data_IF_857857773658
#
_entry.id   IF_857857773658
#
_cell.length_a   1.000
_cell.length_b   1.000
_cell.length_c   1.000
_cell.angle_alpha   90.00
_cell.angle_beta   90.00
_cell.angle_gamma   90.00
#
_symmetry.space_group_name_H-M   'P 1'
#
loop_
_entity.id
_entity.type
_entity.pdbx_description
1 polymer ?
#
# COMPACT_ATOMS: atom_id res chain seq x y z
N UNK A 1 12.10 13.79 22.76
CA UNK A 1 13.09 13.25 21.53
C UNK A 1 12.81 13.90 20.20
N UNK A 2 13.87 14.15 19.43
CA UNK A 2 13.55 14.63 18.00
C UNK A 2 13.25 13.60 17.40
N UNK A 3 12.18 14.28 16.70
CA UNK A 3 11.23 13.53 15.81
C UNK A 3 11.53 13.87 14.46
N UNK A 4 12.56 14.83 14.30
CA UNK A 4 13.33 15.24 12.65
C UNK A 4 13.86 13.55 11.87
N UNK A 5 13.13 13.58 10.85
CA UNK A 5 12.97 12.68 9.96
C UNK A 5 14.70 12.84 9.15
N UNK A 6 15.51 12.16 8.69
CA UNK A 6 17.06 12.61 7.92
C UNK A 6 16.97 11.27 7.22
N UNK A 7 16.80 11.45 6.05
CA UNK A 7 17.11 10.40 5.03
C UNK A 7 18.94 10.24 4.57
N UNK A 8 18.68 8.90 4.84
CA UNK A 8 20.53 8.42 4.30
C UNK A 8 20.01 7.62 2.96
N UNK A 9 21.57 7.89 2.76
CA UNK A 9 21.29 6.59 1.00
C UNK A 9 21.15 5.83 1.56
N UNK A 10 20.18 4.76 0.35
CA UNK A 10 20.17 3.55 0.81
C UNK A 10 19.97 3.10 -1.02
N UNK A 11 21.26 2.83 -0.85
CA UNK A 11 21.08 1.74 -2.44
C UNK A 11 20.39 0.52 -2.31
N UNK A 12 19.42 0.72 -3.85
CA UNK A 12 19.22 -0.57 -4.66
C UNK A 12 20.33 -1.93 -4.14
N UNK A 13 19.88 -2.92 -3.72
CA UNK A 13 21.11 -4.21 -3.62
C UNK A 13 20.06 -5.62 -4.38
N UNK A 14 18.86 -4.87 -4.17
CA UNK A 14 17.74 -5.76 -5.06
C UNK A 14 16.72 -5.39 -6.20
N UNK A 15 16.70 -5.76 -7.35
CA UNK A 15 15.36 -5.21 -7.83
C UNK A 15 15.08 -6.09 -9.07
N UNK A 16 15.47 -8.04 -9.09
CA UNK A 16 14.90 -8.47 -9.44
C UNK A 16 12.63 -8.21 -9.17
N UNK A 17 12.09 -8.54 -8.17
CA UNK A 17 10.57 -8.06 -8.45
C UNK A 17 10.65 -7.44 -7.40
N UNK A 18 10.56 -6.64 -6.74
CA UNK A 18 11.03 -5.33 -6.10
C UNK A 18 12.06 -4.69 -6.01
N UNK A 19 12.14 -3.52 -5.47
CA UNK A 19 13.16 -2.66 -5.01
C UNK A 19 13.43 -2.89 -3.85
N UNK A 20 14.33 -3.51 -3.25
CA UNK A 20 14.98 -3.29 -1.81
C UNK A 20 17.06 -3.38 -1.71
N UNK A 21 16.83 -2.48 -0.82
CA UNK A 21 18.49 -2.71 -0.01
C UNK A 21 19.50 -3.77 0.00
N UNK A 22 18.45 -5.41 0.11
CA UNK A 22 18.28 -6.48 0.43
C UNK A 22 17.74 -7.34 -0.53
N UNK A 23 18.31 -8.89 -1.02
CA UNK A 23 17.47 -9.21 -1.04
C UNK A 23 16.54 -10.10 0.07
N UNK A 24 15.17 -10.77 -0.55
CA UNK A 24 14.11 -11.48 0.14
C UNK A 24 14.91 -12.24 1.22
N UNK A 25 15.41 -12.89 0.61
CA UNK A 25 16.33 -13.92 1.50
C UNK A 25 17.05 -13.73 2.87
N UNK A 26 17.91 -12.29 2.48
CA UNK A 26 18.63 -11.65 3.82
C UNK A 26 17.58 -11.01 4.43
N UNK A 27 16.79 -10.59 3.98
CA UNK A 27 15.23 -9.82 4.53
C UNK A 27 14.91 -10.73 5.98
N UNK A 28 14.44 -11.53 5.42
CA UNK A 28 13.77 -12.92 6.47
C UNK A 28 14.59 -13.34 7.33
N UNK A 29 15.81 -13.55 6.82
CA UNK A 29 17.25 -14.21 7.61
C UNK A 29 17.41 -12.95 9.05
N UNK A 30 17.38 -11.82 8.19
CA UNK A 30 17.40 -10.72 9.73
C UNK A 30 16.04 -10.80 10.43
N UNK A 31 15.35 -10.58 9.96
CA UNK A 31 13.57 -10.38 10.65
C UNK A 31 14.25 -11.34 11.71
N UNK A 32 14.15 -12.93 11.09
CA UNK A 32 14.19 -14.13 12.19
C UNK A 32 15.40 -13.66 13.46
N UNK A 33 16.45 -12.99 12.53
CA UNK A 33 17.50 -12.61 14.24
C UNK A 33 17.05 -11.82 15.02
N UNK A 34 16.50 -10.39 14.41
CA UNK A 34 15.92 -9.70 15.55
C UNK A 34 15.11 -10.37 16.54
N UNK A 35 14.34 -10.89 16.11
CA UNK A 35 13.05 -11.94 17.20
C UNK A 35 13.65 -12.51 18.08
N UNK A 36 15.03 -13.12 17.42
CA UNK A 36 15.52 -13.44 18.72
C UNK A 36 16.25 -12.67 19.36
N UNK A 37 17.23 -12.08 19.26
CA UNK A 37 17.85 -10.91 19.75
C UNK A 37 16.93 -10.25 21.11
N UNK A 38 16.04 -9.86 20.41
CA UNK A 38 14.95 -9.02 21.28
C UNK A 38 13.45 -10.25 21.97
N UNK A 39 14.06 -11.47 22.03
CA UNK A 39 12.82 -12.32 23.09
C UNK A 39 11.50 -12.12 22.27
N UNK A 40 11.01 -11.75 21.01
CA UNK A 40 9.91 -11.47 20.84
C UNK A 40 9.27 -13.24 19.84
N UNK A 41 7.85 -13.35 20.86
CA UNK A 41 7.35 -14.24 19.85
C UNK A 41 6.15 -14.11 18.84
N UNK A 42 6.49 -13.30 17.85
CA UNK A 42 5.98 -12.62 16.92
C UNK A 42 5.59 -13.47 15.43
N UNK A 43 6.16 -14.22 15.51
CA UNK A 43 6.40 -15.56 13.84
C UNK A 43 6.31 -16.88 14.44
N UNK A 44 5.37 -17.41 13.94
CA UNK A 44 5.24 -19.24 14.34
C UNK A 44 5.73 -19.81 13.52
N UNK A 45 5.70 -19.39 11.76
CA UNK A 45 6.21 -20.18 10.76
C UNK A 45 5.65 -19.34 9.68
N UNK A 46 6.32 -20.23 8.25
CA UNK A 46 5.79 -19.37 7.37
C UNK A 46 5.56 -20.07 5.95
N UNK A 47 4.22 -20.31 5.29
CA UNK A 47 3.63 -21.05 4.67
C UNK A 47 2.95 -20.92 3.32
N UNK A 48 3.91 -21.89 2.53
CA UNK A 48 2.88 -21.11 0.72
C UNK A 48 1.60 -22.24 0.59
N UNK A 49 0.66 -21.00 0.00
CA UNK A 49 -1.00 -21.26 0.13
C UNK A 49 -1.34 -21.28 -1.16
N UNK A 50 -1.17 -21.09 -2.15
CA UNK A 50 -1.50 -21.42 -3.40
C UNK A 50 -1.74 -23.01 -4.09
N UNK A 51 -2.32 -22.65 -4.79
CA UNK A 51 -2.40 -25.03 -5.55
C UNK A 51 -1.45 -24.73 -6.85
N UNK A 52 -1.20 -23.76 -6.91
CA UNK A 52 -0.21 -24.06 -8.37
C UNK A 52 -1.07 -24.09 -9.90
N UNK A 53 -2.45 -23.49 -9.41
CA UNK A 53 -2.84 -23.33 -11.01
C UNK A 53 -2.64 -22.37 -11.74
N UNK A 54 -2.75 -20.99 -10.73
CA UNK A 54 -1.82 -20.08 -11.58
C UNK A 54 -0.45 -20.00 -11.62
N UNK A 55 0.25 -20.58 -10.62
CA UNK A 55 1.32 -20.63 -9.85
C UNK A 55 2.33 -19.22 -9.64
N UNK A 56 1.58 -18.48 -8.97
CA UNK A 56 2.07 -16.78 -8.31
C UNK A 56 2.01 -17.34 -6.86
N UNK A 57 3.31 -17.45 -6.13
CA UNK A 57 3.18 -17.77 -4.59
C UNK A 57 3.17 -16.76 -3.64
N UNK A 58 2.25 -17.40 -3.07
CA UNK A 58 1.57 -16.84 -1.84
C UNK A 58 1.96 -17.42 -0.57
N UNK A 59 2.32 -16.58 0.26
CA UNK A 59 2.69 -16.78 1.48
C UNK A 59 2.06 -16.25 2.67
N UNK A 60 1.57 -17.07 3.78
CA UNK A 60 1.21 -16.72 5.05
C UNK A 60 1.99 -16.84 5.92
N UNK A 61 2.22 -15.72 6.83
CA UNK A 61 2.83 -15.72 8.41
C UNK A 61 2.14 -15.64 9.19
N UNK A 62 2.27 -17.22 10.00
CA UNK A 62 1.20 -17.32 11.25
C UNK A 62 2.02 -16.42 12.47
N UNK A 63 1.01 -15.63 13.04
CA UNK A 63 1.26 -14.85 14.27
C UNK A 63 1.24 -16.29 15.27
N UNK A 64 2.77 -15.69 15.59
CA UNK A 64 3.28 -16.33 17.25
C UNK A 64 2.38 -15.69 18.50
N UNK A 65 2.49 -15.79 19.40
CA UNK A 65 1.94 -15.83 20.68
C UNK A 65 1.45 -13.79 20.95
N UNK A 66 2.62 -13.62 21.00
CA UNK A 66 2.91 -11.86 20.94
C UNK A 66 2.08 -11.19 20.09
N UNK A 67 2.26 -11.49 18.62
CA UNK A 67 1.49 -11.38 17.63
C UNK A 67 0.11 -11.36 17.90
N UNK A 68 -0.44 -12.53 18.23
CA UNK A 68 -2.00 -12.73 18.59
C UNK A 68 -2.57 -11.93 19.24
N UNK A 69 -1.85 -11.32 20.50
CA UNK A 69 -2.28 -10.37 21.66
C UNK A 69 -2.06 -9.21 21.44
N UNK A 70 -1.56 -8.54 20.18
CA UNK A 70 -0.88 -7.51 19.69
C UNK A 70 -1.95 -6.90 18.83
N UNK A 71 -1.89 -8.27 17.67
CA UNK A 71 -2.85 -7.63 16.34
C UNK A 71 -4.36 -8.08 16.37
N UNK A 72 -4.64 -9.03 17.14
CA UNK A 72 -6.18 -9.81 16.92
C UNK A 72 -6.18 -10.72 15.84
N UNK A 73 -5.44 -11.13 15.06
CA UNK A 73 -5.39 -11.71 13.86
C UNK A 73 -4.48 -12.77 13.92
N UNK A 74 -4.32 -13.91 13.63
CA UNK A 74 -4.10 -15.32 13.34
C UNK A 74 -2.76 -15.42 12.52
N UNK A 75 -2.57 -14.46 11.65
CA UNK A 75 -1.74 -14.55 10.07
C UNK A 75 -1.83 -13.25 9.30
N UNK A 76 -0.82 -12.87 8.67
CA UNK A 76 -0.43 -12.22 7.65
C UNK A 76 -0.34 -12.74 6.29
N UNK A 77 -0.48 -11.89 5.13
CA UNK A 77 -0.52 -12.60 3.35
C UNK A 77 0.61 -11.56 3.00
N UNK A 78 1.37 -12.74 2.07
CA UNK A 78 2.39 -12.04 1.39
C UNK A 78 2.36 -12.22 -0.01
N UNK A 79 2.69 -11.47 -0.94
CA UNK A 79 3.02 -11.13 -2.28
C UNK A 79 3.87 -11.33 -2.85
N UNK A 80 4.20 -11.38 -4.42
CA UNK A 80 5.56 -11.59 -5.04
C UNK A 80 5.57 -12.10 -6.17
N UNK A 81 6.37 -12.17 -7.15
CA UNK A 81 6.55 -12.75 -8.07
C UNK A 81 7.70 -14.03 -7.99
N UNK A 82 8.11 -13.90 -7.02
CA UNK A 82 9.16 -15.19 -6.76
C UNK A 82 8.40 -15.37 -4.69
N UNK A 83 9.28 -16.56 -4.60
CA UNK A 83 8.72 -17.05 -3.19
C UNK A 83 9.51 -16.68 -2.43
N UNK A 84 10.60 -16.09 -2.75
CA UNK A 84 11.07 -15.26 -1.66
C UNK A 84 10.66 -14.24 -1.27
N UNK A 85 10.59 -13.52 -2.66
CA UNK A 85 9.21 -12.21 -2.34
C UNK A 85 8.15 -12.44 -1.70
N UNK A 86 8.05 -13.44 -1.98
CA UNK A 86 6.41 -13.63 -1.39
C UNK A 86 6.13 -13.64 0.31
N UNK A 87 6.99 -14.98 0.52
CA UNK A 87 7.90 -14.87 2.27
C UNK A 87 8.24 -13.58 2.58
N UNK A 88 8.70 -12.90 2.09
CA UNK A 88 9.33 -11.52 3.03
C UNK A 88 8.41 -11.04 2.78
N UNK A 89 7.59 -10.52 1.89
CA UNK A 89 6.21 -9.43 2.18
C UNK A 89 5.30 -9.78 3.28
N UNK A 90 5.26 -11.48 3.54
CA UNK A 90 4.67 -11.61 4.58
C UNK A 90 5.01 -11.25 5.92
N UNK A 91 6.35 -11.81 5.63
CA UNK A 91 6.89 -11.50 7.67
C UNK A 91 7.04 -10.09 7.56
N UNK A 92 7.04 -9.30 6.68
CA UNK A 92 7.21 -7.65 6.81
C UNK A 92 6.04 -7.15 7.05
N UNK A 93 4.63 -7.24 6.23
CA UNK A 93 3.11 -7.26 6.73
C UNK A 93 3.02 -7.39 8.39
N UNK A 94 3.32 -8.66 8.69
CA UNK A 94 3.57 -9.00 10.30
C UNK A 94 4.11 -8.08 11.11
N UNK A 95 5.25 -7.49 10.50
CA UNK A 95 6.31 -6.80 11.40
C UNK A 95 5.79 -5.22 11.64
N UNK A 96 5.12 -4.82 10.11
CA UNK A 96 4.22 -3.89 9.86
C UNK A 96 3.27 -3.65 10.80
N UNK A 97 2.20 -4.28 11.00
CA UNK A 97 1.05 -4.85 11.94
C UNK A 97 1.59 -4.37 13.65
N UNK A 98 2.23 -5.74 13.81
CA UNK A 98 2.73 -5.21 14.98
C UNK A 98 3.53 -4.24 15.67
N UNK A 99 4.26 -3.52 15.19
CA UNK A 99 4.99 -2.60 15.51
C UNK A 99 3.48 -1.21 15.51
N UNK A 100 2.76 -0.90 14.71
CA UNK A 100 1.44 -0.10 14.34
C UNK A 100 0.53 -0.37 15.56
N UNK A 101 0.71 -1.78 15.74
CA UNK A 101 -0.59 -1.43 17.01
C UNK A 101 0.14 -1.47 18.22
N UNK A 102 1.18 -2.04 18.46
CA UNK A 102 2.06 -1.93 19.99
C UNK A 102 2.24 0.00 19.98
N UNK A 103 2.36 0.46 18.62
CA UNK A 103 2.54 1.93 19.03
C UNK A 103 1.37 2.78 19.31
N UNK A 104 -0.13 1.70 19.02
CA UNK A 104 -1.59 2.58 19.23
C UNK A 104 -1.95 2.16 20.24
N UNK A 105 -1.06 1.43 21.06
CA UNK A 105 -1.49 0.88 22.73
C UNK A 105 -0.69 1.05 23.34
N UNK A 106 0.89 2.19 23.07
CA UNK A 106 1.06 2.38 23.99
C UNK A 106 0.41 4.26 24.38
N UNK A 107 0.03 4.68 25.49
CA UNK A 107 0.05 5.70 25.81
C UNK A 107 0.76 6.68 26.25
N UNK A 108 2.51 6.64 26.59
CA UNK A 108 3.52 7.25 26.20
C UNK A 108 3.54 7.65 24.94
N UNK A 109 3.03 7.33 23.92
CA UNK A 109 2.70 7.81 22.37
C UNK A 109 2.26 9.16 22.28
N UNK A 110 1.09 9.62 23.25
CA UNK A 110 -0.01 10.62 22.81
C UNK A 110 0.14 11.51 24.41
N UNK A 111 -0.22 12.61 23.59
CA UNK A 111 -0.86 13.54 24.37
C UNK A 111 -2.16 13.76 24.35
N UNK A 112 -3.23 13.59 25.45
CA UNK A 112 -4.50 13.61 24.94
C UNK A 112 -4.78 15.53 25.79
N UNK A 113 -5.42 16.05 24.34
CA UNK A 113 -5.77 17.92 24.99
C UNK A 113 -7.12 17.91 23.71
N UNK A 114 -7.55 19.14 23.78
CA UNK A 114 -8.39 19.92 23.02
C UNK A 114 -7.27 20.54 22.04
N UNK A 115 -7.88 20.90 20.81
CA UNK A 115 -7.28 21.24 19.66
C UNK A 115 -7.44 23.13 20.01
N UNK A 116 -7.72 23.44 20.76
CA UNK A 116 -7.89 24.79 21.48
C UNK A 116 -6.36 25.35 22.20
N UNK A 117 -5.89 24.26 23.08
CA UNK A 117 -4.51 23.93 23.63
C UNK A 117 -3.63 24.22 22.90
N UNK A 118 -3.67 23.19 21.86
CA UNK A 118 -2.09 22.60 20.74
C UNK A 118 -2.49 23.25 19.53
N UNK A 119 -3.51 24.16 18.87
CA UNK A 119 -3.42 24.54 17.37
C UNK A 119 -2.19 25.07 16.95
N UNK A 120 -1.15 25.87 17.26
CA UNK A 120 -0.08 26.49 17.47
C UNK A 120 0.89 25.48 16.46
N UNK A 121 0.99 24.08 17.03
CA UNK A 121 1.76 23.06 16.43
C UNK A 121 1.38 22.05 16.14
N UNK A 122 0.19 22.10 15.98
CA UNK A 122 -0.99 20.69 15.26
C UNK A 122 -1.42 21.64 13.87
N UNK A 123 -1.86 20.08 13.03
CA UNK A 123 -2.68 20.43 12.19
C UNK A 123 -3.64 21.46 11.61
N UNK A 124 -3.54 22.07 10.67
CA UNK A 124 -4.96 23.51 11.08
C UNK A 124 -5.77 22.57 10.35
N UNK A 125 -7.21 23.01 11.41
CA UNK A 125 -8.47 22.36 11.13
C UNK A 125 -8.82 22.41 9.48
N UNK A 126 -8.44 23.37 9.00
CA UNK A 126 -8.57 23.10 7.11
C UNK A 126 -8.04 21.38 6.89
N UNK A 127 -6.47 20.80 7.51
CA UNK A 127 -6.23 19.90 6.94
C UNK A 127 -7.55 18.63 7.20
N UNK A 128 -8.43 19.06 8.80
CA UNK A 128 -8.85 17.97 9.46
C UNK A 128 -10.20 17.93 7.93
N UNK A 129 -10.71 18.97 7.91
CA UNK A 129 -12.07 19.17 6.93
C UNK A 129 -11.89 18.31 5.92
N UNK A 130 -10.75 19.08 5.23
CA UNK A 130 -10.31 18.02 3.79
C UNK A 130 -10.28 16.40 3.65
N UNK A 131 -9.93 16.33 5.01
CA UNK A 131 -9.86 14.69 5.21
C UNK A 131 -10.76 13.68 4.98
N UNK A 132 -11.92 14.66 5.29
CA UNK A 132 -13.23 13.90 4.72
C UNK A 132 -13.98 14.89 3.56
N UNK A 133 -13.77 15.41 3.50
CA UNK A 133 -14.22 16.18 2.07
C UNK A 133 -15.05 16.98 1.86
N UNK A 134 -15.11 18.13 3.89
CA UNK A 134 -16.15 18.74 3.96
C UNK A 134 -16.25 20.21 3.39
N UNK A 135 -16.92 20.85 2.51
CA UNK A 135 -16.41 21.94 1.82
C UNK A 135 -17.80 22.64 2.03
N UNK A 136 -18.57 22.09 3.06
CA UNK A 136 -20.01 22.83 3.58
C UNK A 136 -19.18 24.15 4.04
N UNK A 137 -20.37 25.20 3.90
CA UNK A 137 -20.81 26.36 4.77
C UNK A 137 -20.83 26.51 5.81
N UNK A 138 -20.77 25.47 6.32
CA UNK A 138 -20.93 25.22 8.17
C UNK A 138 -19.77 25.03 8.99
N UNK A 139 -18.42 24.78 8.23
CA UNK A 139 -16.89 24.88 8.47
C UNK A 139 -16.92 25.22 10.44
N UNK A 140 -17.68 27.14 10.06
CA UNK A 140 -16.71 27.94 11.22
C UNK A 140 -17.32 27.04 12.49
N UNK A 141 -18.74 26.24 12.69
CA UNK A 141 -19.36 25.36 13.28
C UNK A 141 -18.65 24.02 13.99
N UNK A 142 -18.42 23.48 12.68
CA UNK A 142 -17.31 22.36 12.66
C UNK A 142 -16.23 23.06 13.38
N UNK A 143 -15.03 23.53 13.38
CA UNK A 143 -14.28 23.72 13.84
C UNK A 143 -14.71 24.40 15.19
N UNK A 144 -15.58 24.31 15.66
CA UNK A 144 -16.00 25.50 17.20
C UNK A 144 -15.89 24.23 18.08
N UNK A 145 -16.96 22.80 17.28
CA UNK A 145 -16.93 21.47 18.27
C UNK A 145 -15.47 21.09 18.38
N UNK A 146 -15.15 21.15 17.19
CA UNK A 146 -13.76 20.52 16.86
C UNK A 146 -12.46 20.82 18.00
N UNK A 147 -12.65 22.32 17.94
CA UNK A 147 -11.40 22.72 18.95
C UNK A 147 -11.35 22.82 20.13
N UNK A 148 -12.88 21.84 20.75
CA UNK A 148 -13.17 20.98 22.10
C UNK A 148 -12.71 19.86 22.61
N UNK A 149 -12.71 18.91 20.88
CA UNK A 149 -13.01 17.66 21.28
C UNK A 149 -11.36 17.53 21.92
N UNK A 150 -11.47 16.73 22.95
CA UNK A 150 -9.93 16.28 23.94
C UNK A 150 -10.53 14.47 22.91
N UNK A 151 -8.88 14.53 22.00
CA UNK A 151 -8.34 13.60 21.15
C UNK A 151 -6.84 13.42 21.91
N UNK A 152 -6.11 12.02 21.53
CA UNK A 152 -4.95 11.85 21.20
C UNK A 152 -4.25 12.34 20.31
N UNK A 153 -3.25 13.18 20.77
CA UNK A 153 -2.42 13.82 19.68
C UNK A 153 -1.26 13.49 19.96
N UNK A 154 0.15 12.58 18.93
CA UNK A 154 1.40 12.66 18.47
C UNK A 154 1.67 13.15 17.55
N UNK A 155 3.26 13.02 18.16
CA UNK A 155 4.12 14.16 16.93
C UNK A 155 4.70 13.23 15.59
N UNK A 156 4.21 14.00 14.74
CA UNK A 156 4.90 13.41 13.43
C UNK A 156 5.55 14.61 12.51
N UNK A 157 6.01 14.29 11.52
CA UNK A 157 7.64 15.43 10.83
C UNK A 157 7.06 15.46 9.53
N UNK A 158 6.50 16.36 9.25
CA UNK A 158 6.16 16.76 7.68
C UNK A 158 7.31 17.13 7.15
N UNK A 159 7.59 16.16 5.94
CA UNK A 159 8.92 15.99 5.09
C UNK A 159 8.65 17.13 4.44
N UNK A 160 7.81 17.40 3.87
CA UNK A 160 7.77 18.33 2.41
C UNK A 160 8.07 19.84 3.66
N UNK A 161 7.80 19.83 4.49
CA UNK A 161 7.79 21.60 5.21
C UNK A 161 9.25 21.29 6.13
N UNK A 162 9.68 20.43 6.46
CA UNK A 162 10.85 20.44 7.46
C UNK A 162 10.74 20.39 8.61
N UNK A 163 9.40 20.23 9.32
CA UNK A 163 8.58 20.26 10.60
C UNK A 163 7.70 19.54 11.67
N UNK A 164 8.22 19.77 12.59
CA UNK A 164 7.19 18.94 13.48
C UNK A 164 6.36 19.55 13.98
N UNK A 165 5.10 18.03 13.25
CA UNK A 165 3.36 18.54 13.71
C UNK A 165 2.93 17.92 14.48
N UNK A 166 1.68 18.23 15.36
CA UNK A 166 1.03 16.95 16.02
C UNK A 166 -0.39 16.99 15.26
N UNK A 167 -0.45 15.59 15.34
CA UNK A 167 -1.11 14.85 14.41
C UNK A 167 -2.69 14.31 15.50
N UNK A 168 -3.76 14.85 15.08
CA UNK A 168 -4.79 14.53 16.02
C UNK A 168 -5.14 12.73 15.30
N UNK A 169 -4.29 11.77 16.11
CA UNK A 169 -4.06 10.37 15.94
C UNK A 169 -5.33 9.91 16.55
N UNK A 170 -6.74 10.38 16.77
CA UNK A 170 -8.20 9.66 16.67
C UNK A 170 -8.48 9.58 15.70
N UNK A 171 -8.15 10.94 14.90
CA UNK A 171 -9.06 11.58 14.29
C UNK A 171 -8.64 10.42 12.95
N UNK A 172 -7.65 10.46 12.60
CA UNK A 172 -6.71 9.65 11.48
C UNK A 172 -7.32 8.33 11.19
N UNK A 173 -7.19 7.74 12.80
CA UNK A 173 -6.99 6.61 13.03
C UNK A 173 -8.53 5.83 12.74
N UNK A 174 -9.77 7.10 13.05
CA UNK A 174 -11.24 6.87 12.80
C UNK A 174 -11.62 6.43 11.04
N UNK A 175 -10.76 7.22 10.34
CA UNK A 175 -11.11 7.12 8.83
C UNK A 175 -10.36 6.31 8.07
N UNK A 176 -8.97 5.84 8.72
CA UNK A 176 -8.09 5.37 7.38
C UNK A 176 -7.54 4.31 8.04
N UNK A 177 -7.63 4.22 9.61
CA UNK A 177 -7.37 2.83 10.50
C UNK A 177 -6.32 2.60 9.62
N UNK A 178 -5.19 1.40 9.55
CA UNK A 178 -3.67 1.12 9.29
C UNK A 178 -3.68 1.31 7.66
N UNK A 179 -4.24 2.21 7.12
CA UNK A 179 -3.52 2.90 5.97
C UNK A 179 -2.58 3.35 5.97
N UNK A 180 -1.43 3.15 5.12
CA UNK A 180 -0.15 3.85 5.19
C UNK A 180 1.33 3.56 6.37
N UNK A 181 0.57 2.73 7.63
CA UNK A 181 1.80 1.92 7.85
C UNK A 181 2.85 1.29 7.25
N UNK A 182 4.10 1.16 7.06
CA UNK A 182 4.79 0.31 6.63
C UNK A 182 5.92 -0.10 7.21
N UNK A 183 6.36 -1.27 6.83
CA UNK A 183 7.63 -1.97 7.52
C UNK A 183 9.09 -1.87 5.84
N UNK A 184 10.16 -1.72 6.41
CA UNK A 184 10.99 -2.10 5.47
C UNK A 184 12.57 -2.55 6.22
N UNK A 185 13.45 -2.68 5.24
CA UNK A 185 15.11 -2.58 5.53
C UNK A 185 15.51 -1.85 6.21
N UNK A 186 14.75 -0.62 5.83
CA UNK A 186 15.35 1.09 6.56
C UNK A 186 14.33 1.92 6.21
N UNK A 187 14.54 2.60 6.81
CA UNK A 187 13.52 3.88 7.16
C UNK A 187 13.36 4.53 5.57
N UNK A 188 13.85 4.49 4.83
CA UNK A 188 13.82 5.46 3.44
C UNK A 188 13.09 4.21 2.28
N UNK A 189 12.91 3.01 3.11
CA UNK A 189 12.35 1.77 2.16
C UNK A 189 10.59 1.89 2.46
N UNK A 190 10.72 1.71 4.28
CA UNK A 190 9.35 1.82 4.81
C UNK A 190 8.61 2.93 4.62
N UNK A 191 9.22 4.36 3.99
CA UNK A 191 8.90 5.99 4.11
C UNK A 191 8.23 5.78 2.46
N UNK A 192 9.03 5.31 1.55
CA UNK A 192 8.78 4.75 0.05
C UNK A 192 7.82 4.15 0.12
N UNK A 193 7.35 3.03 0.43
CA UNK A 193 6.22 2.22 0.79
C UNK A 193 5.16 2.91 1.06
N UNK A 194 5.12 3.51 2.33
CA UNK A 194 4.02 4.19 2.99
C UNK A 194 3.57 5.33 2.01
N UNK A 195 4.30 6.08 1.96
CA UNK A 195 3.71 7.21 0.28
C UNK A 195 3.12 6.66 -0.71
N UNK A 196 3.69 5.50 -1.24
CA UNK A 196 3.46 4.89 -2.34
C UNK A 196 1.98 3.79 -1.95
N UNK A 197 2.02 3.33 -0.69
CA UNK A 197 0.11 2.75 -0.39
C UNK A 197 -0.73 4.22 -0.39
N UNK A 198 -0.78 5.15 0.10
CA UNK A 198 -1.45 6.15 0.52
C UNK A 198 -1.98 6.69 -0.96
N UNK A 199 -0.89 6.84 -2.26
CA UNK A 199 -1.41 7.18 -3.40
C UNK A 199 -1.85 6.40 -3.94
N UNK A 200 -1.85 4.91 -3.71
CA UNK A 200 -2.53 4.12 -4.44
C UNK A 200 -3.64 4.01 -3.99
N UNK A 201 -4.33 4.08 -2.70
CA UNK A 201 -5.48 4.08 -2.25
C UNK A 201 -6.24 5.40 -2.16
N UNK A 202 -5.70 6.58 -2.50
CA UNK A 202 -6.11 7.76 -3.05
C UNK A 202 -6.89 7.47 -4.77
N UNK A 203 -5.93 7.68 -5.69
CA UNK A 203 -6.24 7.11 -6.90
C UNK A 203 -6.77 5.93 -7.21
N UNK A 204 -6.82 4.83 -6.10
CA UNK A 204 -7.75 3.89 -6.42
C UNK A 204 -9.46 4.22 -6.07
N UNK A 205 -9.56 4.99 -4.98
CA UNK A 205 -10.66 5.43 -4.57
C UNK A 205 -11.54 6.53 -5.47
N UNK A 206 -10.35 7.67 -6.05
CA UNK A 206 -11.02 8.03 -7.36
C UNK A 206 -11.25 8.04 -8.19
N UNK A 207 -10.71 7.07 -9.08
CA UNK A 207 -11.42 6.31 -10.23
C UNK A 207 -12.14 5.37 -9.88
N UNK A 208 -12.22 4.45 -8.83
CA UNK A 208 -13.72 3.74 -8.10
C UNK A 208 -14.89 4.74 -8.29
N UNK A 209 -14.90 5.78 -7.18
CA UNK A 209 -16.34 6.46 -6.79
C UNK A 209 -16.11 7.31 -8.23
N UNK A 210 -15.59 7.75 -9.01
CA UNK A 210 -15.72 8.29 -10.23
C UNK A 210 -16.08 7.71 -11.61
N UNK A 211 -16.04 6.50 -11.37
CA UNK A 211 -16.13 5.48 -12.31
C UNK A 211 -15.06 6.52 -13.49
N UNK A 212 -13.65 6.37 -13.75
CA UNK A 212 -13.14 7.35 -14.47
C UNK A 212 -12.51 6.09 -15.42
N UNK A 213 -12.75 6.45 -16.81
CA UNK A 213 -11.93 5.76 -17.68
C UNK A 213 -10.82 6.21 -18.01
N UNK A 214 -9.94 5.27 -17.22
CA UNK A 214 -8.14 5.38 -17.85
C UNK A 214 -7.57 4.77 -18.68
N UNK A 215 -6.54 5.09 -19.35
CA UNK A 215 -5.94 4.37 -19.95
C UNK A 215 -5.90 3.10 -20.03
N UNK A 216 -5.99 2.25 -20.94
CA UNK A 216 -5.45 0.70 -20.80
C UNK A 216 -3.79 0.80 -20.84
N UNK A 217 -2.77 -0.32 -20.35
CA UNK A 217 -1.62 -0.24 -20.87
C UNK A 217 -1.68 -1.55 -21.53
N UNK A 218 -0.12 -1.05 -22.57
CA UNK A 218 0.13 -2.37 -23.35
C UNK A 218 1.17 -3.31 -22.56
N UNK A 219 0.39 -4.34 -22.15
CA UNK A 219 1.32 -5.67 -21.92
C UNK A 219 2.01 -6.35 -22.52
N UNK A 220 1.81 -5.99 -23.69
CA UNK A 220 2.62 -7.00 -25.04
C UNK A 220 4.22 -5.92 -24.97
N UNK A 221 4.70 -5.35 -24.26
CA UNK A 221 5.46 -4.55 -24.58
C UNK A 221 5.94 -4.01 -23.32
N UNK A 222 6.72 -5.01 -22.49
CA UNK A 222 7.38 -5.00 -21.13
C UNK A 222 8.81 -5.17 -21.61
N UNK A 223 9.61 -4.29 -20.66
CA UNK A 223 11.04 -5.07 -20.69
C UNK A 223 11.54 -5.59 -19.28
N UNK A 224 10.79 -5.85 -18.28
CA UNK A 224 10.71 -6.68 -17.11
C UNK A 224 10.67 -8.01 -17.37
N UNK A 225 11.67 -9.11 -17.40
CA UNK A 225 11.48 -10.50 -17.44
C UNK A 225 10.12 -11.06 -16.46
N UNK A 226 10.27 -10.77 -15.00
CA UNK A 226 9.78 -11.48 -14.41
C UNK A 226 7.83 -10.75 -15.12
N UNK A 227 7.94 -10.02 -14.66
CA UNK A 227 6.40 -8.90 -15.38
C UNK A 227 5.72 -9.85 -16.75
N UNK A 228 6.75 -10.25 -17.38
CA UNK A 228 6.56 -10.83 -18.45
C UNK A 228 6.34 -12.79 -18.54
N UNK A 229 6.93 -13.21 -17.70
CA UNK A 229 6.65 -13.89 -17.11
C UNK A 229 5.17 -14.49 -16.52
N UNK A 230 5.22 -13.92 -15.44
CA UNK A 230 3.84 -13.77 -14.69
C UNK A 230 2.53 -13.57 -15.90
N UNK A 231 2.29 -12.73 -16.40
CA UNK A 231 1.31 -12.31 -17.17
C UNK A 231 1.31 -13.44 -18.09
N UNK A 232 2.20 -14.09 -18.79
CA UNK A 232 2.18 -15.56 -18.95
C UNK A 232 1.73 -16.56 -18.11
N UNK A 233 1.66 -16.52 -17.02
CA UNK A 233 0.82 -17.45 -16.03
C UNK A 233 -0.53 -17.11 -16.27
N UNK A 234 -0.92 -16.24 -16.05
CA UNK A 234 -2.20 -15.90 -15.95
C UNK A 234 -3.69 -15.99 -17.44
N UNK A 235 -2.06 -15.49 -18.76
CA UNK A 235 -2.78 -16.19 -19.94
C UNK A 235 -2.69 -17.44 -20.14
N UNK A 236 -1.57 -18.35 -19.68
CA UNK A 236 -2.05 -19.78 -19.88
C UNK A 236 -2.95 -20.65 -19.58
N UNK A 237 -3.64 -20.14 -17.97
CA UNK A 237 -5.12 -20.16 -17.54
C UNK A 237 -6.06 -20.01 -17.85
N UNK A 238 -6.26 -18.76 -19.05
CA UNK A 238 -7.15 -18.68 -19.63
C UNK A 238 -7.99 -17.11 -19.08
N UNK A 239 -6.92 -16.87 -18.00
CA UNK A 239 -7.40 -15.48 -17.04
C UNK A 239 -7.18 -14.07 -18.30
N UNK A 240 -8.75 -13.49 -18.05
CA UNK A 240 -8.85 -12.37 -18.26
C UNK A 240 -7.90 -11.25 -17.55
N UNK A 241 -7.20 -10.34 -17.84
CA UNK A 241 -6.38 -9.59 -17.45
C UNK A 241 -6.44 -8.00 -18.28
N UNK A 242 -6.76 -7.19 -17.13
CA UNK A 242 -7.04 -5.84 -17.86
C UNK A 242 -5.93 -4.81 -16.78
N UNK A 243 -5.12 -4.16 -17.47
CA UNK A 243 -4.18 -3.15 -16.82
C UNK A 243 -4.40 -1.74 -16.99
N UNK A 244 -4.74 -0.89 -16.33
CA UNK A 244 -4.85 0.69 -17.02
C UNK A 244 -4.04 1.64 -15.47
N UNK A 245 -3.53 2.70 -16.59
CA UNK A 245 -3.19 3.67 -15.98
C UNK A 245 -4.00 4.76 -14.38
N UNK A 246 -3.49 4.48 -13.38
CA UNK A 246 -3.75 5.05 -12.29
C UNK A 246 -3.23 6.24 -11.67
N UNK A 247 -2.23 6.86 -12.62
CA UNK A 247 -1.00 7.48 -11.87
C UNK A 247 -1.99 9.26 -11.61
N UNK A 248 -2.90 9.50 -12.42
CA UNK A 248 -3.83 10.36 -12.10
C UNK A 248 -2.75 12.04 -12.97
N UNK A 249 -2.94 12.72 -12.21
CA UNK A 249 -2.10 14.11 -11.72
C UNK A 249 -1.03 14.25 -10.48
N UNK A 250 -1.30 12.55 -9.79
CA UNK A 250 -0.05 12.72 -8.75
C UNK A 250 1.12 12.01 -9.17
N UNK A 251 1.69 12.17 -10.37
CA UNK A 251 3.20 11.80 -10.53
C UNK A 251 4.26 11.10 -10.08
N UNK A 252 3.05 9.85 -9.33
CA UNK A 252 3.90 8.60 -9.28
C UNK A 252 2.98 7.58 -9.72
N UNK A 253 3.39 6.60 -10.53
CA UNK A 253 2.96 5.70 -11.32
C UNK A 253 1.95 4.57 -10.37
N UNK A 254 1.15 4.77 -11.09
CA UNK A 254 -0.04 3.56 -10.66
C UNK A 254 -0.89 2.69 -11.39
N UNK A 255 -0.60 1.61 -11.27
CA UNK A 255 -1.21 0.57 -11.65
C UNK A 255 -2.26 -0.03 -11.58
N UNK A 256 -3.82 0.23 -11.53
CA UNK A 256 -4.73 -0.31 -11.65
C UNK A 256 -4.81 -2.29 -12.61
N UNK A 257 -5.08 -3.06 -12.21
CA UNK A 257 -4.77 -4.44 -12.51
C UNK A 257 -6.31 -4.84 -12.20
N UNK A 258 -7.63 -5.59 -13.21
CA UNK A 258 -8.30 -6.71 -12.77
C UNK A 258 -8.36 -7.55 -13.72
N UNK A 259 -8.94 -8.56 -12.89
CA UNK A 259 -8.51 -9.92 -13.66
C UNK A 259 -9.51 -11.00 -13.00
N UNK A 260 -10.07 -11.42 -14.04
CA UNK A 260 -11.17 -12.78 -13.39
C UNK A 260 -11.08 -14.03 -14.65
N UNK A 261 -11.52 -15.61 -14.59
CA UNK A 261 -11.25 -16.45 -15.04
C UNK A 261 -12.78 -16.87 -15.60
N UNK A 262 -13.07 -16.33 -17.05
CA UNK A 262 -14.08 -16.59 -18.11
C UNK A 262 -14.62 -17.73 -17.95
N UNK A 263 -13.83 -19.18 -17.30
CA UNK A 263 -14.31 -20.40 -17.69
C UNK A 263 -15.34 -20.54 -16.22
N UNK A 264 -14.93 -20.09 -14.98
CA UNK A 264 -15.38 -20.81 -13.68
C UNK A 264 -16.32 -19.50 -13.49
N UNK A 265 -15.90 -18.11 -13.82
CA UNK A 265 -16.44 -17.53 -12.94
C UNK A 265 -18.58 -17.07 -13.55
N UNK A 266 -19.43 -16.94 -12.79
CA UNK A 266 -19.19 -16.27 -11.33
C UNK A 266 -18.97 -17.72 -10.46
N UNK A 267 -19.24 -18.57 -10.45
CA UNK A 267 -19.36 -20.25 -9.58
C UNK A 267 -18.18 -20.05 -8.67
N UNK A 268 -16.88 -20.34 -8.71
CA UNK A 268 -15.49 -20.15 -8.25
C UNK A 268 -14.75 -19.29 -8.72
N UNK A 269 -14.76 -18.55 -9.94
CA UNK A 269 -13.73 -17.08 -9.77
C UNK A 269 -14.71 -16.14 -9.79
N UNK A 270 -13.99 -15.15 -9.36
CA UNK A 270 -14.74 -13.81 -8.59
C UNK A 270 -13.92 -12.47 -9.97
N UNK A 271 -14.35 -11.33 -9.76
CA UNK A 271 -13.69 -10.55 -10.81
C UNK A 271 -12.77 -9.62 -9.51
N UNK A 272 -11.55 -9.89 -9.31
CA UNK A 272 -10.58 -9.47 -8.99
C UNK A 272 -10.15 -7.85 -9.35
N UNK A 273 -10.15 -6.37 -8.62
CA UNK A 273 -9.47 -5.82 -8.54
C UNK A 273 -8.96 -4.99 -7.65
N UNK A 274 -8.02 -4.97 -8.47
CA UNK A 274 -7.04 -4.13 -6.87
C UNK A 274 -6.13 -2.71 -7.91
N UNK A 275 -4.80 -2.38 -7.49
CA UNK A 275 -3.84 -1.49 -7.63
C UNK A 275 -2.15 -1.72 -7.47
N UNK A 276 -1.45 -1.42 -8.08
CA UNK A 276 -0.20 -1.34 -7.47
C UNK A 276 0.69 0.33 -7.20
N UNK A 277 1.62 0.89 -6.58
CA UNK A 277 2.11 1.81 -6.51
C UNK A 277 3.59 1.83 -6.27
N UNK A 278 4.61 2.39 -6.88
CA UNK A 278 5.69 2.67 -6.58
C UNK A 278 6.58 3.17 -7.53
N UNK A 279 7.88 3.58 -6.73
CA UNK A 279 8.64 5.03 -8.03
C UNK A 279 8.57 4.31 -9.17
N UNK A 280 8.88 3.09 -9.67
CA UNK A 280 8.99 2.36 -10.85
C UNK A 280 7.76 1.87 -11.78
N UNK A 281 6.73 2.11 -12.84
CA UNK A 281 6.21 1.81 -13.13
C UNK A 281 5.92 -0.04 -14.06
N UNK A 282 6.87 -0.50 -14.05
CA UNK A 282 7.06 -1.63 -14.27
C UNK A 282 6.82 -2.17 -13.02
N UNK A 283 7.28 -1.96 -11.70
CA UNK A 283 7.13 -2.70 -10.59
C UNK A 283 5.97 -2.40 -9.79
N UNK A 284 5.09 -1.23 -10.32
CA UNK A 284 3.62 -1.04 -9.75
C UNK A 284 2.80 -1.64 -10.62
N UNK A 285 3.22 -2.24 -11.69
CA UNK A 285 2.26 -3.39 -12.37
C UNK A 285 2.62 -4.48 -11.95
N UNK A 286 4.05 -4.80 -11.23
CA UNK A 286 4.57 -6.25 -11.02
C UNK A 286 3.67 -6.64 -9.34
N UNK A 287 3.66 -5.70 -8.52
CA UNK A 287 2.10 -5.26 -7.46
C UNK A 287 1.44 -5.79 -7.79
N UNK A 288 0.42 -4.93 -8.44
CA UNK A 288 -0.93 -4.84 -8.98
C UNK A 288 -1.20 -6.54 -9.47
N UNK A 289 -0.74 -7.13 -10.11
CA UNK A 289 -0.44 -8.42 -10.89
C UNK A 289 -0.35 -9.78 -9.65
N UNK A 290 0.60 -9.48 -8.31
CA UNK A 290 0.90 -10.57 -7.53
C UNK A 290 -0.47 -10.11 -6.35
N UNK A 291 -0.89 -9.26 -6.12
CA UNK A 291 -1.77 -8.76 -5.72
C UNK A 291 -3.46 -9.45 -5.97
N UNK A 292 -3.78 -8.95 -7.47
CA UNK A 292 -4.47 -9.86 -7.81
C UNK A 292 -4.38 -11.41 -7.70
N UNK A 293 -3.18 -12.16 -7.24
CA UNK A 293 -2.97 -14.05 -7.49
C UNK A 293 -3.19 -13.84 -5.49
N UNK A 294 -2.74 -12.88 -4.91
CA UNK A 294 -3.48 -13.22 -3.54
C UNK A 294 -4.56 -12.68 -3.58
N UNK A 295 -5.46 -12.30 -3.75
CA UNK A 295 -7.04 -11.67 -3.51
C UNK A 295 -7.52 -13.10 -4.13
N UNK A 296 -7.13 -13.45 -5.58
CA UNK A 296 -8.14 -14.62 -6.40
C UNK A 296 -7.63 -15.90 -5.65
N UNK A 297 -6.61 -16.33 -4.98
CA UNK A 297 -5.94 -17.18 -5.13
C UNK A 297 -5.62 -17.88 -6.32
N UNK A 298 -6.08 -18.96 -6.91
CA UNK A 298 -6.05 -19.41 -7.82
C UNK A 298 -6.98 -19.46 -9.41
N UNK A 299 -8.19 -18.47 -8.82
CA UNK A 299 -9.67 -18.64 -9.05
C UNK A 299 -10.23 -19.62 -9.42
N UNK A 300 -10.07 -20.89 -8.62
CA UNK A 300 -10.53 -21.94 -8.37
C UNK A 300 -11.15 -22.57 -7.05
N UNK A 301 -10.93 -21.55 -5.90
CA UNK A 301 -11.01 -21.54 -4.47
C UNK A 301 -12.70 -21.38 -3.77
N UNK A 302 -13.10 -20.96 -4.77
CA UNK A 302 -14.44 -19.62 -3.67
C UNK A 302 -13.22 -18.46 -2.71
N UNK A 303 -12.74 -19.05 -2.76
CA UNK A 303 -11.85 -17.61 -1.95
C UNK A 303 -11.89 -16.45 -2.17
N UNK A 304 -12.68 -15.82 -1.25
CA UNK A 304 -13.20 -14.23 -1.05
C UNK A 304 -12.84 -13.35 -0.39
N UNK A 305 -11.44 -12.90 -0.78
CA UNK A 305 -10.74 -11.85 0.32
C UNK A 305 -10.74 -10.58 -0.57
N UNK A 306 -11.20 -9.49 0.56
CA UNK A 306 -11.45 -8.04 0.30
C UNK A 306 -10.57 -7.38 0.05
N UNK A 307 -10.43 -6.87 -1.28
CA UNK A 307 -9.20 -6.03 -1.57
C UNK A 307 -9.73 -4.76 -0.70
N UNK A 308 -8.59 -4.49 -0.07
CA UNK A 308 -8.34 -3.26 0.36
C UNK A 308 -7.93 -1.76 -0.43
N UNK A 309 -9.43 -1.10 -0.23
CA UNK A 309 -9.67 0.18 -1.15
C UNK A 309 -9.91 0.50 -2.79
N UNK A 310 -10.66 -1.47 -3.38
CA UNK A 310 -11.54 -1.32 -4.48
C UNK A 310 -12.53 -1.91 -4.28
N UNK A 311 -14.00 -1.84 -4.30
CA UNK A 311 -15.13 -2.71 -4.97
C UNK A 311 -15.03 -3.95 -5.45
N UNK A 312 -15.28 -4.99 -4.62
CA UNK A 312 -16.08 -6.25 -5.49
C UNK A 312 -17.16 -5.96 -6.35
N UNK A 313 -16.63 -6.57 -7.83
CA UNK A 313 -17.96 -6.58 -8.63
C UNK A 313 -18.35 -7.53 -8.61
N UNK A 314 -20.14 -8.19 -8.47
CA UNK A 314 -20.67 -9.16 -8.99
C UNK A 314 -20.95 -9.23 -10.53
N UNK A 315 -20.76 -8.36 -11.35
CA UNK A 315 -21.02 -8.22 -12.52
C UNK A 315 -20.28 -7.51 -13.30
N UNK A 316 -19.77 -7.82 -15.27
CA UNK A 316 -18.71 -7.08 -15.62
C UNK A 316 -19.08 -5.72 -15.97
N UNK A 317 -20.65 -5.82 -15.77
CA UNK A 317 -20.99 -4.39 -16.44
C UNK A 317 -20.82 -3.43 -15.65
N UNK A 318 -20.37 -3.48 -13.99
CA UNK A 318 -20.11 -3.07 -13.21
C UNK A 318 -18.71 -2.55 -13.42
N UNK A 319 -17.39 -2.89 -14.17
CA UNK A 319 -16.16 -2.76 -14.43
C UNK A 319 -16.21 -2.65 -15.78
N UNK A 320 -17.37 -1.83 -16.90
CA UNK A 320 -17.01 -1.25 -18.38
C UNK A 320 -16.28 -0.21 -17.92
N UNK A 321 -16.22 0.50 -17.47
CA UNK A 321 -14.86 1.71 -17.43
C UNK A 321 -13.47 1.49 -17.16
N UNK A 322 -13.40 0.25 -16.82
CA UNK A 322 -11.74 -0.60 -16.79
C UNK A 322 -11.80 -1.31 -17.71
N UNK A 323 -12.64 -2.63 -18.48
CA UNK A 323 -12.60 -2.75 -19.43
C UNK A 323 -12.59 -2.51 -21.05
N UNK A 324 -13.76 -1.38 -21.04
CA UNK A 324 -13.56 -0.77 -22.19
C UNK A 324 -12.61 0.52 -22.10
N UNK A 325 -11.55 0.90 -22.10
CA UNK A 325 -10.86 2.39 -22.68
C UNK A 325 -10.97 2.93 -23.42
N UNK A 326 -10.71 4.21 -22.89
CA UNK A 326 -10.87 5.23 -24.65
C UNK A 326 -9.87 4.98 -25.02
N UNK A 327 -8.89 5.10 -24.40
CA UNK A 327 -7.21 5.16 -25.08
C UNK A 327 -6.62 3.54 -24.52
N UNK A 328 -5.19 3.90 -25.17
CA UNK A 328 -4.16 2.60 -25.05
C UNK A 328 -3.14 3.48 -25.31
N UNK A 329 -2.00 3.36 -23.32
CA UNK A 329 -0.50 4.01 -23.12
C UNK A 329 0.39 2.69 -23.82
N UNK A 330 1.52 3.06 -23.43
CA UNK A 330 2.78 2.52 -23.30
C UNK A 330 3.17 2.34 -22.09
N UNK A 331 3.26 1.43 -21.11
CA UNK A 331 4.00 1.15 -19.44
C UNK A 331 4.84 2.28 -19.32
N UNK A 332 5.85 3.07 -20.47
CA UNK A 332 6.49 3.77 -20.48
C UNK A 332 6.65 5.17 -20.61
N UNK A 333 5.13 5.58 -20.51
CA UNK A 333 4.42 6.56 -20.79
C UNK A 333 3.67 7.32 -19.34
N UNK A 334 3.99 6.17 -18.34
CA UNK A 334 3.68 6.77 -16.94
C UNK A 334 4.56 7.39 -16.31
N UNK A 335 4.84 8.19 -15.52
CA UNK A 335 6.16 8.81 -14.46
C UNK A 335 6.48 7.70 -14.62
N UNK A 336 7.53 8.07 -14.53
CA UNK A 336 8.82 7.06 -13.71
C UNK A 336 9.92 8.37 -13.01
N UNK A 337 10.10 7.85 -11.61
CA UNK A 337 10.73 8.91 -10.92
C UNK A 337 11.39 7.29 -9.83
N UNK A 338 11.91 6.54 -10.71
CA UNK A 338 12.79 5.52 -9.70
C UNK A 338 14.10 5.89 -9.83
N UNK A 339 14.72 5.41 -9.01
CA UNK A 339 16.78 5.58 -8.91
C UNK A 339 17.23 4.73 -8.24
N UNK A 340 18.60 4.12 -8.74
CA UNK A 340 19.53 3.28 -7.88
C UNK A 340 19.51 3.34 -6.08
N UNK A 341 19.03 4.71 -5.89
CA UNK A 341 19.08 5.26 -4.22
C UNK A 341 17.88 5.09 -3.67
N UNK A 342 17.24 4.74 -2.83
CA UNK A 342 15.57 5.16 -2.65
C UNK A 342 15.18 6.17 -1.98
N UNK A 343 16.45 6.27 -0.97
CA UNK A 343 16.19 7.89 -0.60
C UNK A 343 15.98 9.31 -1.74
N UNK A 344 16.12 8.92 -2.83
CA UNK A 344 16.22 10.10 -4.11
C UNK A 344 14.61 9.86 -4.49
N UNK A 345 14.44 8.71 -4.53
CA UNK A 345 13.00 8.25 -4.47
C UNK A 345 12.01 8.56 -3.47
N UNK A 346 12.33 8.65 -2.70
CA UNK A 346 11.30 9.46 -1.13
C UNK A 346 11.43 10.62 -1.32
N UNK A 347 12.43 11.45 -2.04
CA UNK A 347 12.53 12.59 -2.14
C UNK A 347 11.47 13.28 -3.65
N UNK A 348 11.79 12.20 -4.67
CA UNK A 348 10.84 12.27 -5.52
C UNK A 348 9.42 12.34 -5.24
N UNK A 349 9.27 11.50 -4.72
CA UNK A 349 7.67 11.24 -4.24
C UNK A 349 6.87 12.49 -3.06
N UNK A 350 8.14 13.07 -2.20
CA UNK A 350 7.85 14.23 -2.13
C UNK A 350 7.62 15.34 -2.93
N UNK A 351 8.70 15.75 -3.75
CA UNK A 351 8.09 17.00 -4.57
C UNK A 351 6.84 16.48 -5.83
N UNK A 352 6.61 15.24 -5.88
CA UNK A 352 5.19 15.06 -6.34
C UNK A 352 4.33 15.43 -6.48
N UNK A 353 4.03 14.98 -4.97
CA UNK A 353 3.17 15.76 -4.14
C UNK A 353 2.95 16.88 -3.27
N UNK A 354 4.06 17.85 -3.22
CA UNK A 354 4.45 19.19 -2.94
C UNK A 354 3.81 20.32 -4.52
N UNK A 355 4.03 19.46 -5.94
CA UNK A 355 3.32 20.29 -6.47
C UNK A 355 1.55 20.50 -7.09
N UNK A 356 1.48 19.51 -6.29
CA UNK A 356 -0.25 19.42 -6.32
C UNK A 356 -0.56 19.88 -4.92
N UNK A 357 0.07 20.64 -4.05
CA UNK A 357 -0.42 20.90 -2.79
C UNK A 357 -0.58 19.81 -1.55
N UNK A 358 -0.01 19.07 -1.84
CA UNK A 358 -0.33 17.88 -0.55
C UNK A 358 1.28 17.21 0.10
N UNK A 359 1.37 17.66 1.27
CA UNK A 359 1.79 17.41 2.04
C UNK A 359 2.63 15.86 2.56
N UNK A 360 3.62 15.39 2.73
CA UNK A 360 3.75 14.79 3.71
C UNK A 360 4.18 14.21 5.07
N UNK A 361 3.53 13.54 6.06
CA UNK A 361 3.92 13.88 7.18
C UNK A 361 4.30 12.85 7.89
#
# INVERSE_FOLDING_TARGET
MNHKVILEDAYKGYTLDQDKIFSPEETVRRFRDKLREVDLDILEETIRIDNGRLDIPIYFSVCGRDAEETIGTKKQMGKGGTSYQSEASAVMELAERFSFFNFCKNPENFIVDEYENVKDRALPFEAIAKAVHDDSDELDRAREVFSRLPLKWTIGYNMTRGEEVLIPFDWFFAINEFNGPSAGNCVEEAISQGICEIVERHVSSIVSRDRLKTPAIDLGNLSDPLLVEMIGKYKKIGIKLFATDFSLDMGIPSVGALAYDPTTFPETSEIVWTAGTTPDPQKALSRALTEVAQLAGDFNSGSNYVASGLPKFTDLAQADFIIHPESQVDISALPDISNDNIKVEVENCIAALARINMDVI
#
